data_IF_985867908798
#
_entry.id   IF_985867908798
#
_cell.length_a   1.000
_cell.length_b   1.000
_cell.length_c   1.000
_cell.angle_alpha   90.00
_cell.angle_beta   90.00
_cell.angle_gamma   90.00
#
_symmetry.space_group_name_H-M   'P 1'
#
loop_
_entity.id
_entity.type
_entity.pdbx_description
1 polymer ?
#
# COMPACT_ATOMS: atom_id res chain seq x y z
N UNK A 1 23.43 1.67 -9.99
CA UNK A 1 22.14 1.85 -9.64
C UNK A 1 22.27 1.66 -7.79
N UNK A 2 21.51 3.38 -7.75
CA UNK A 2 21.36 3.66 -6.54
C UNK A 2 20.52 2.76 -5.18
N UNK A 3 21.30 1.85 -4.95
CA UNK A 3 21.06 1.47 -3.73
C UNK A 3 21.39 2.10 -2.69
N UNK A 4 20.64 3.19 -2.63
CA UNK A 4 21.44 4.41 -1.50
C UNK A 4 20.11 4.03 0.30
N UNK A 5 20.99 3.23 1.20
CA UNK A 5 20.67 3.38 2.12
C UNK A 5 21.16 4.33 3.07
N UNK A 6 20.73 5.42 2.19
CA UNK A 6 21.02 6.53 2.77
C UNK A 6 19.68 6.98 4.00
N UNK A 7 19.86 7.83 4.49
CA UNK A 7 18.13 8.34 5.30
C UNK A 7 17.48 9.06 4.51
N UNK A 8 16.80 8.43 4.17
CA UNK A 8 15.43 9.21 3.47
C UNK A 8 15.40 10.64 4.38
N UNK A 9 15.43 12.07 3.95
CA UNK A 9 15.33 12.97 4.74
C UNK A 9 13.66 12.62 5.31
N UNK A 10 13.30 12.84 6.41
CA UNK A 10 11.80 12.65 6.75
C UNK A 10 10.79 13.19 6.18
N UNK A 11 10.93 14.75 4.94
CA UNK A 11 10.75 15.15 4.86
C UNK A 11 10.34 14.74 3.37
N UNK A 12 11.58 14.27 2.86
CA UNK A 12 11.41 13.25 1.55
C UNK A 12 10.22 12.01 1.65
N UNK A 13 10.70 11.58 2.82
CA UNK A 13 9.56 9.87 3.20
C UNK A 13 8.28 10.11 3.09
N UNK A 14 8.23 11.86 4.21
CA UNK A 14 6.27 12.26 4.33
C UNK A 14 5.80 13.07 2.75
N UNK A 15 6.64 13.29 1.66
CA UNK A 15 5.86 13.35 0.44
C UNK A 15 5.72 12.32 -0.27
N UNK A 16 6.87 11.33 -0.27
CA UNK A 16 6.42 9.82 -1.04
C UNK A 16 5.28 9.39 -0.39
N UNK A 17 4.68 8.99 1.06
CA UNK A 17 3.78 8.74 1.43
C UNK A 17 2.31 9.59 1.41
N UNK A 18 3.13 10.89 0.72
CA UNK A 18 1.54 11.46 0.74
C UNK A 18 0.75 11.84 -0.52
N UNK A 19 2.35 11.87 -1.63
CA UNK A 19 2.12 11.10 -3.01
C UNK A 19 1.48 9.55 -3.15
N UNK A 20 1.72 8.61 -2.17
CA UNK A 20 1.40 7.32 -2.10
C UNK A 20 -0.08 7.48 -2.07
N UNK A 21 -0.48 8.22 -0.76
CA UNK A 21 -1.77 8.08 -0.80
C UNK A 21 -2.91 8.70 -1.28
N UNK A 22 -2.76 9.85 -2.18
CA UNK A 22 -2.99 10.72 -2.74
C UNK A 22 -3.30 9.43 -4.48
N UNK A 23 -2.50 8.84 -5.33
CA UNK A 23 -1.86 8.45 -6.09
C UNK A 23 -2.17 6.87 -5.88
N UNK A 24 -2.72 6.36 -5.23
CA UNK A 24 -3.04 5.00 -5.03
C UNK A 24 -3.67 4.15 -6.09
N UNK A 25 -3.09 3.49 -6.32
CA UNK A 25 -3.26 1.77 -7.27
C UNK A 25 -3.14 0.54 -6.53
N UNK A 26 -4.21 -0.16 -7.01
CA UNK A 26 -4.29 -1.47 -6.32
C UNK A 26 -2.95 -2.03 -7.14
N UNK A 27 -2.32 -4.10 -6.32
CA UNK A 27 -0.88 -3.92 -6.22
C UNK A 27 -1.04 -4.37 -7.49
N UNK A 28 -1.74 -5.00 -8.67
CA UNK A 28 -1.54 -5.32 -9.88
C UNK A 28 -1.04 -4.15 -10.79
N UNK A 29 -1.49 -3.15 -10.33
CA UNK A 29 -1.26 -1.76 -11.21
C UNK A 29 0.07 -1.34 -10.50
N UNK A 30 1.04 -1.81 -9.62
CA UNK A 30 1.79 -0.96 -9.05
C UNK A 30 3.08 -1.30 -10.03
N UNK A 31 4.01 -0.19 -10.46
CA UNK A 31 5.22 -0.09 -10.65
C UNK A 31 6.20 -0.94 -9.77
N UNK A 32 7.18 -2.21 -10.49
CA UNK A 32 8.23 -2.34 -8.91
C UNK A 32 8.91 -1.42 -9.16
N UNK A 33 9.00 -0.02 -10.16
CA UNK A 33 10.12 0.97 -9.92
C UNK A 33 10.28 1.94 -8.43
N UNK A 34 9.44 2.09 -8.55
CA UNK A 34 8.27 2.47 -7.21
C UNK A 34 9.48 2.48 -6.16
N UNK A 35 9.30 3.92 -5.69
CA UNK A 35 10.24 3.67 -3.86
C UNK A 35 9.54 2.63 -2.98
N UNK A 36 9.92 1.91 -2.19
CA UNK A 36 9.55 0.91 -1.32
C UNK A 36 8.69 2.18 -0.11
N UNK A 37 8.89 2.89 0.08
CA UNK A 37 7.95 3.64 0.79
C UNK A 37 6.52 3.95 0.14
N UNK A 38 6.40 4.45 -0.80
CA UNK A 38 5.81 4.01 -1.73
C UNK A 38 4.56 3.03 -1.80
N UNK A 39 5.28 1.77 -2.43
CA UNK A 39 4.63 0.45 -1.56
C UNK A 39 4.07 0.12 -0.40
N UNK A 40 5.10 0.29 0.87
CA UNK A 40 4.25 0.40 2.32
C UNK A 40 3.62 1.05 2.61
N UNK A 41 3.27 2.36 2.13
CA UNK A 41 2.03 3.25 2.38
C UNK A 41 0.91 2.88 1.64
N UNK A 42 0.81 2.27 0.52
CA UNK A 42 0.15 1.75 -0.54
C UNK A 42 -0.41 0.25 -0.01
N UNK A 43 0.31 -0.24 0.69
CA UNK A 43 0.05 -1.99 1.31
C UNK A 43 -0.65 -1.51 2.64
N UNK A 44 -0.25 -0.90 3.39
CA UNK A 44 -1.39 0.02 4.13
C UNK A 44 -2.58 0.25 4.05
N UNK A 45 -2.83 0.84 3.28
CA UNK A 45 -4.13 1.48 2.51
C UNK A 45 -5.12 0.36 1.93
N UNK A 46 -3.93 -1.03 1.17
CA UNK A 46 -4.54 -1.93 1.33
C UNK A 46 -5.45 -2.38 2.16
N UNK A 47 -4.85 -2.51 3.45
CA UNK A 47 -5.32 -3.21 4.65
C UNK A 47 -6.31 -2.38 5.13
N UNK A 48 -6.67 -1.07 5.10
CA UNK A 48 -7.42 -0.06 5.85
C UNK A 48 -8.45 -0.17 5.13
N UNK A 49 -8.49 -0.25 3.61
CA UNK A 49 -9.91 -0.59 2.52
C UNK A 49 -10.38 -2.14 2.67
N UNK A 50 -9.73 -3.42 2.87
CA UNK A 50 -9.61 -4.31 3.79
C UNK A 50 -10.66 -4.33 4.92
N UNK A 51 -10.05 -3.52 5.75
CA UNK A 51 -10.77 -3.61 7.21
C UNK A 51 -12.33 -2.60 7.04
N UNK A 52 -11.88 -1.24 6.21
CA UNK A 52 -13.55 -1.14 5.65
C UNK A 52 -14.20 -1.84 5.22
N UNK A 53 -14.19 -2.14 4.56
CA UNK A 53 -15.16 -2.87 3.27
C UNK A 53 -14.69 -4.21 3.74
N UNK A 54 -15.00 -5.06 4.80
CA UNK A 54 -14.84 -6.80 5.00
C UNK A 54 -15.57 -7.29 3.55
N UNK A 55 -14.24 -8.11 3.20
CA UNK A 55 -15.15 -8.65 2.16
C UNK A 55 -16.23 -9.37 2.78
N UNK A 56 -17.27 -9.53 1.74
CA UNK A 56 -18.46 -10.21 2.55
C UNK A 56 -18.13 -11.84 2.37
N UNK A 57 -17.92 -12.46 3.05
CA UNK A 57 -17.36 -13.96 3.48
C UNK A 57 -18.67 -14.14 4.12
N UNK A 58 -19.67 -14.24 2.95
CA UNK A 58 -20.96 -14.93 3.42
C UNK A 58 -20.83 -16.35 4.14
N UNK A 59 -20.62 -16.16 5.72
CA UNK A 59 -20.21 -17.37 6.56
C UNK A 59 -21.01 -18.71 5.87
N UNK A 60 -19.72 -19.42 5.04
CA UNK A 60 -20.16 -20.61 4.55
C UNK A 60 -21.84 -21.07 5.10
N UNK A 61 -22.49 -21.23 3.77
CA UNK A 61 -24.11 -22.67 4.44
C UNK A 61 -22.69 -23.67 4.35
N UNK A 62 -22.52 -23.88 6.10
CA UNK A 62 -22.42 -25.50 6.09
C UNK A 62 -23.45 -26.21 6.63
N UNK A 63 -23.63 -26.68 5.21
CA UNK A 63 -24.79 -27.60 4.73
C UNK A 63 -23.69 -29.07 5.20
N UNK A 64 -23.73 -28.81 6.28
CA UNK A 64 -24.09 -30.88 7.19
C UNK A 64 -24.68 -30.58 8.11
#
# INVERSE_FOLDING_TARGET
MYTGNEPLDLIEELRLRRWARENYVPPERRSPDWHQVIHDEMARKDLELLEANPPHVKPGSMRC
#
